data_IF_870658379356
#
_entry.id   IF_870658379356
#
_cell.length_a   1.000
_cell.length_b   1.000
_cell.length_c   1.000
_cell.angle_alpha   90.00
_cell.angle_beta   90.00
_cell.angle_gamma   90.00
#
_symmetry.space_group_name_H-M   'P 1'
#
loop_
_entity.id
_entity.type
_entity.pdbx_description
1 polymer ?
#
# COMPACT_ATOMS: atom_id res chain seq x y z
N UNK A 1 -12.20 30.72 28.96
CA UNK A 1 -12.43 29.90 27.83
C UNK A 1 -10.83 29.92 27.61
N UNK A 2 -10.15 28.69 28.33
CA UNK A 2 -8.82 28.12 27.49
C UNK A 2 -9.31 27.61 26.48
N UNK A 3 -8.52 28.07 24.98
CA UNK A 3 -8.67 27.07 24.34
C UNK A 3 -7.08 26.01 24.73
N UNK A 4 -7.64 25.00 25.03
CA UNK A 4 -6.87 24.27 25.32
C UNK A 4 -5.92 23.82 24.21
N UNK A 5 -4.25 24.27 23.76
CA UNK A 5 -3.56 24.29 22.99
C UNK A 5 -2.21 23.25 22.82
N UNK A 6 -2.33 22.11 23.34
CA UNK A 6 -1.38 21.61 23.31
C UNK A 6 -1.17 19.42 23.82
N UNK A 7 -2.50 19.57 23.24
CA UNK A 7 -2.50 17.65 22.47
C UNK A 7 -2.49 18.03 21.48
N UNK A 8 -1.73 17.20 20.67
CA UNK A 8 -1.79 16.58 19.06
C UNK A 8 -3.31 15.67 19.64
N UNK A 9 -4.21 15.85 18.77
CA UNK A 9 -5.37 15.23 18.59
C UNK A 9 -4.82 13.23 18.09
N UNK A 10 -5.19 13.19 18.89
CA UNK A 10 -4.53 11.53 18.68
C UNK A 10 -5.44 10.61 18.17
N UNK A 11 -6.42 10.78 17.11
CA UNK A 11 -7.17 10.59 16.29
C UNK A 11 -6.61 11.03 15.37
N UNK A 12 -6.44 12.07 15.01
CA UNK A 12 -6.01 12.90 13.92
C UNK A 12 -4.56 12.33 13.32
N UNK A 13 -3.35 12.28 14.68
CA UNK A 13 -2.07 11.63 14.81
C UNK A 13 -2.41 9.99 14.10
N UNK A 14 -2.57 9.44 14.69
CA UNK A 14 -3.48 7.99 13.97
C UNK A 14 -3.88 8.12 12.53
N UNK A 15 -4.39 9.06 12.22
CA UNK A 15 -4.78 9.66 10.37
C UNK A 15 -3.87 9.32 9.92
N UNK A 16 -3.12 10.33 10.27
CA UNK A 16 -1.65 10.50 9.49
C UNK A 16 -1.00 9.28 9.53
N UNK A 17 -0.52 8.48 10.97
CA UNK A 17 0.47 7.13 10.56
C UNK A 17 -0.26 6.57 9.28
N UNK A 18 -1.77 6.24 9.40
CA UNK A 18 -2.16 5.05 8.72
C UNK A 18 -1.72 5.59 7.34
N UNK A 19 -1.93 7.22 6.52
CA UNK A 19 -1.57 7.57 5.10
C UNK A 19 0.05 7.45 5.16
N UNK A 20 0.67 7.61 5.93
CA UNK A 20 1.88 7.49 5.82
C UNK A 20 2.09 6.37 5.06
N UNK A 21 1.61 4.70 6.43
CA UNK A 21 1.84 3.43 5.68
C UNK A 21 1.39 3.60 4.45
N UNK A 22 0.02 3.86 4.22
CA UNK A 22 -0.66 3.63 2.59
C UNK A 22 0.66 4.13 1.84
N UNK A 23 1.01 5.63 1.91
CA UNK A 23 1.92 5.88 0.43
C UNK A 23 2.89 5.18 0.86
N UNK A 24 3.64 4.99 1.55
CA UNK A 24 5.03 3.81 1.46
C UNK A 24 4.58 2.48 0.63
N UNK A 25 3.25 1.76 1.21
CA UNK A 25 2.61 0.19 0.51
C UNK A 25 2.13 0.65 -1.19
N UNK A 26 2.13 2.43 -1.02
CA UNK A 26 1.44 2.32 -2.69
C UNK A 26 2.83 2.85 -3.55
N UNK A 27 4.40 3.05 -3.00
CA UNK A 27 5.10 2.98 -3.76
C UNK A 27 6.13 1.93 -3.60
N UNK A 28 5.91 0.55 -2.74
CA UNK A 28 5.94 -0.96 -3.05
C UNK A 28 5.31 -1.25 -4.19
N UNK A 29 3.76 -1.09 -4.02
CA UNK A 29 3.47 -1.63 -5.15
C UNK A 29 3.26 -1.04 -6.40
N UNK A 30 3.63 -0.19 -6.38
CA UNK A 30 4.27 0.46 -7.67
C UNK A 30 5.82 -0.32 -8.10
N UNK A 31 6.69 -0.31 -7.46
CA UNK A 31 8.27 -0.76 -7.48
C UNK A 31 7.79 -2.31 -7.78
N UNK A 32 6.75 -2.89 -7.57
CA UNK A 32 6.53 -4.40 -8.11
C UNK A 32 5.67 -4.64 -9.08
N UNK A 33 4.87 -3.95 -9.33
CA UNK A 33 4.38 -3.67 -10.69
C UNK A 33 5.25 -3.41 -11.87
N UNK A 34 6.41 -2.18 -11.60
CA UNK A 34 6.99 -2.01 -12.90
C UNK A 34 8.23 -3.19 -13.07
N UNK A 35 8.40 -4.21 -12.09
CA UNK A 35 9.44 -5.30 -12.31
C UNK A 35 8.48 -6.51 -13.10
N UNK A 36 7.37 -6.05 -12.38
CA UNK A 36 6.36 -7.70 -12.92
C UNK A 36 6.12 -6.98 -14.92
N UNK A 37 5.96 -6.09 -15.03
CA UNK A 37 5.98 -5.64 -16.52
C UNK A 37 7.15 -5.36 -17.05
N UNK A 38 8.09 -5.16 -16.64
CA UNK A 38 9.59 -5.39 -17.24
C UNK A 38 9.88 -6.80 -17.40
N UNK A 39 9.47 -7.90 -16.61
CA UNK A 39 9.46 -9.24 -16.53
C UNK A 39 8.41 -9.94 -17.84
N UNK A 40 7.47 -9.09 -18.32
CA UNK A 40 6.72 -9.55 -19.04
C UNK A 40 6.95 -8.81 -20.51
N UNK A 41 8.00 -7.58 -20.35
CA UNK A 41 8.17 -7.00 -21.38
C UNK A 41 9.31 -8.05 -22.09
N UNK A 42 10.35 -8.52 -21.64
CA UNK A 42 11.27 -9.67 -21.79
C UNK A 42 10.81 -10.51 -21.98
N UNK A 43 9.84 -11.45 -21.65
CA UNK A 43 8.88 -12.62 -21.89
C UNK A 43 8.54 -12.38 -23.22
N UNK A 44 7.82 -11.28 -23.81
CA UNK A 44 7.16 -10.67 -25.25
C UNK A 44 8.38 -10.79 -26.24
N UNK A 45 9.64 -11.12 -25.54
CA UNK A 45 10.68 -10.78 -27.31
C UNK A 45 11.01 -12.32 -27.10
N UNK A 46 10.59 -13.66 -25.98
CA UNK A 46 10.59 -14.92 -25.75
C UNK A 46 9.63 -15.70 -25.35
N UNK A 47 8.37 -15.87 -26.03
CA UNK A 47 7.78 -16.47 -26.01
C UNK A 47 7.52 -18.15 -26.02
N UNK A 48 8.02 -18.53 -24.82
CA UNK A 48 8.32 -19.99 -24.62
C UNK A 48 9.50 -20.09 -23.85
N UNK A 49 10.14 -19.21 -23.31
CA UNK A 49 11.19 -19.11 -22.13
C UNK A 49 10.14 -19.57 -20.75
N UNK A 50 10.69 -20.66 -19.59
CA UNK A 50 9.89 -20.90 -18.96
C UNK A 50 10.04 -19.29 -17.72
N UNK A 51 9.41 -18.38 -18.31
CA UNK A 51 9.65 -17.10 -17.45
C UNK A 51 7.91 -16.64 -16.98
N UNK A 52 7.65 -16.04 -15.99
CA UNK A 52 6.76 -15.57 -15.77
C UNK A 52 6.02 -16.76 -15.26
N UNK A 53 6.40 -16.94 -14.12
CA UNK A 53 5.69 -18.40 -13.24
C UNK A 53 4.61 -17.27 -11.99
N UNK A 54 3.97 -18.53 -11.39
CA UNK A 54 3.15 -18.15 -10.49
C UNK A 54 4.12 -17.36 -9.48
N UNK A 55 5.03 -17.49 -9.11
CA UNK A 55 5.74 -17.34 -7.99
C UNK A 55 6.94 -16.01 -8.14
N UNK A 56 6.99 -15.15 -9.64
CA UNK A 56 7.11 -14.46 -10.09
C UNK A 56 5.92 -13.24 -9.97
N UNK A 57 4.68 -13.95 -9.93
CA UNK A 57 3.59 -12.12 -9.68
C UNK A 57 3.22 -12.43 -7.49
N UNK A 58 4.15 -13.65 -7.02
CA UNK A 58 3.83 -13.50 -5.66
C UNK A 58 4.23 -12.03 -4.87
N UNK A 59 5.53 -11.65 -5.21
CA UNK A 59 5.51 -10.31 -4.73
C UNK A 59 4.51 -9.29 -5.07
N UNK A 60 4.02 -8.80 -5.89
CA UNK A 60 3.18 -8.23 -6.27
C UNK A 60 1.61 -8.31 -5.80
N UNK A 61 1.10 -9.70 -6.17
CA UNK A 61 0.06 -10.09 -4.53
C UNK A 61 0.62 -9.88 -3.06
N UNK A 62 1.40 -10.14 -2.85
CA UNK A 62 1.38 -9.48 -1.25
C UNK A 62 1.69 -8.49 -1.14
N UNK A 63 2.13 -7.40 -1.64
CA UNK A 63 2.32 -5.43 -1.40
C UNK A 63 0.65 -5.43 -1.97
N UNK A 64 -0.18 -5.84 -2.93
CA UNK A 64 -0.95 -5.49 -3.04
C UNK A 64 -2.19 -5.19 -1.85
N UNK A 65 -1.95 -7.13 -1.50
CA UNK A 65 -2.88 -7.76 -0.17
C UNK A 65 -2.40 -6.54 1.13
N UNK A 66 -1.15 -6.03 1.15
CA UNK A 66 -1.03 -5.32 2.39
C UNK A 66 -1.77 -3.74 2.48
N UNK A 67 -1.14 -3.62 1.37
CA UNK A 67 -2.15 -1.95 0.73
C UNK A 67 -3.41 -2.42 0.97
N UNK A 68 -4.55 -3.04 0.61
CA UNK A 68 -5.31 -3.60 0.69
C UNK A 68 -6.02 -3.15 2.33
N UNK A 69 -5.28 -4.26 3.13
CA UNK A 69 -5.37 -3.73 4.67
C UNK A 69 -5.05 -3.02 5.64
N UNK A 70 -4.08 -2.08 4.82
CA UNK A 70 -3.86 -0.78 5.28
C UNK A 70 -4.80 0.38 4.97
N UNK A 71 -5.42 0.24 3.93
CA UNK A 71 -6.71 0.93 3.77
C UNK A 71 -7.81 0.64 4.63
N UNK A 72 -8.21 -0.32 4.54
CA UNK A 72 -8.86 -0.75 5.24
C UNK A 72 -9.06 -0.55 6.88
N UNK A 73 -7.97 -0.42 6.83
CA UNK A 73 -7.33 -0.05 8.97
C UNK A 73 -7.31 1.30 8.71
N UNK A 74 -7.83 2.21 7.74
CA UNK A 74 -7.68 3.84 7.52
C UNK A 74 -9.07 3.80 7.70
N UNK A 75 -9.64 3.03 6.81
CA UNK A 75 -11.30 3.59 6.55
C UNK A 75 -11.95 2.85 7.98
N UNK A 76 -11.61 2.34 8.90
CA UNK A 76 -12.24 1.59 10.00
C UNK A 76 -12.05 2.69 11.00
N UNK A 77 -10.57 3.38 11.12
CA UNK A 77 -10.19 4.33 11.63
C UNK A 77 -11.10 5.70 11.71
N UNK A 78 -11.40 6.47 10.01
CA UNK A 78 -11.88 7.52 9.74
C UNK A 78 -13.72 7.72 10.38
N UNK A 79 -14.38 6.05 10.34
CA UNK A 79 -15.37 5.66 10.35
C UNK A 79 -15.78 5.89 12.31
N UNK A 80 -14.68 5.97 12.67
CA UNK A 80 -14.92 5.93 14.51
C UNK A 80 -14.82 7.25 14.54
N UNK A 81 -14.75 8.87 13.98
CA UNK A 81 -14.01 9.87 14.31
C UNK A 81 -15.08 10.95 15.62
N UNK A 82 -14.20 11.00 16.07
CA UNK A 82 -15.48 11.51 17.72
C UNK A 82 -15.42 13.07 17.13
N UNK A 83 -16.92 13.90 17.55
CA UNK A 83 -17.52 14.73 17.07
C UNK A 83 -16.73 15.86 17.76
#
# INVERSE_FOLDING_TARGET
>A
MEIDMDTPDAWKLRADELRLEIEALLEAQLCEYELLNAKLEEWKKNPGAEWLTMADYEPWQAALKSLELAQRALDEHISVRPK
#
